data_IF_165315865516
#
_entry.id   IF_165315865516
#
_cell.length_a   1.000
_cell.length_b   1.000
_cell.length_c   1.000
_cell.angle_alpha   90.00
_cell.angle_beta   90.00
_cell.angle_gamma   90.00
#
_symmetry.space_group_name_H-M   'P 1'
#
loop_
_entity.id
_entity.type
_entity.pdbx_description
1 polymer ?
#
# COMPACT_ATOMS: atom_id res chain seq x y z
N UNK A 1 13.27 20.33 18.25
CA UNK A 1 12.35 20.25 16.85
C UNK A 1 11.16 18.65 17.57
N UNK A 2 10.37 18.67 17.41
CA UNK A 2 9.46 17.27 18.02
C UNK A 2 9.78 16.52 17.04
N UNK A 3 10.51 15.41 17.08
CA UNK A 3 10.73 14.62 15.93
C UNK A 3 9.36 13.88 15.79
N UNK A 4 8.80 13.72 14.39
CA UNK A 4 7.58 12.95 13.78
C UNK A 4 8.18 11.71 13.41
N UNK A 5 9.07 11.36 14.82
CA UNK A 5 9.82 9.64 13.95
C UNK A 5 8.72 9.00 14.62
N UNK A 6 8.43 8.00 13.38
CA UNK A 6 7.83 6.65 13.29
C UNK A 6 8.17 5.75 13.66
N UNK A 7 8.37 4.38 14.16
CA UNK A 7 8.83 3.00 13.86
C UNK A 7 8.53 2.51 12.85
N UNK A 8 7.44 2.30 11.87
CA UNK A 8 7.13 1.86 10.94
C UNK A 8 6.39 2.95 9.55
N UNK A 9 6.33 3.16 8.62
CA UNK A 9 5.51 3.86 7.67
C UNK A 9 4.74 3.20 6.58
N UNK A 10 3.51 3.05 6.10
CA UNK A 10 2.88 1.99 5.37
C UNK A 10 2.93 3.27 3.65
N UNK A 11 3.11 2.38 2.88
CA UNK A 11 3.27 2.96 1.00
C UNK A 11 2.46 1.95 0.56
N UNK A 12 1.16 2.04 0.00
CA UNK A 12 0.16 1.88 -0.02
C UNK A 12 -0.05 1.36 -1.50
N UNK A 13 0.34 0.64 -2.57
CA UNK A 13 0.89 1.19 -3.93
C UNK A 13 -1.06 1.14 -4.41
N UNK A 14 -1.29 2.20 -5.08
CA UNK A 14 -3.02 2.48 -5.48
C UNK A 14 -3.20 2.65 -6.73
N UNK A 15 -1.94 2.47 -7.52
CA UNK A 15 -1.92 2.87 -9.32
C UNK A 15 -2.80 1.90 -10.54
N UNK A 16 -2.90 0.60 -10.01
CA UNK A 16 -3.35 -0.28 -10.54
C UNK A 16 -4.56 0.07 -11.22
N UNK A 17 -4.99 -0.25 -12.46
CA UNK A 17 -5.68 0.52 -13.88
C UNK A 17 -7.06 -0.82 -13.68
N UNK A 18 -6.26 -2.02 -13.12
CA UNK A 18 -7.31 -2.96 -13.62
C UNK A 18 -7.69 -3.70 -14.59
N UNK A 19 -7.08 -3.25 -15.57
CA UNK A 19 -7.58 -3.50 -16.93
C UNK A 19 -8.36 -4.83 -17.28
N UNK A 20 -7.89 -6.32 -16.49
CA UNK A 20 -8.83 -7.23 -16.37
C UNK A 20 -9.76 -7.41 -15.84
N UNK A 21 -10.58 -6.21 -15.07
CA UNK A 21 -11.85 -5.95 -14.73
C UNK A 21 -13.01 -5.29 -15.99
N UNK A 22 -12.31 -5.27 -16.83
CA UNK A 22 -12.83 -4.89 -18.28
C UNK A 22 -14.18 -3.40 -17.67
N UNK A 23 -15.73 -2.78 -17.60
CA UNK A 23 -16.50 -1.91 -17.77
C UNK A 23 -16.02 -1.55 -16.29
N UNK A 24 -15.88 -2.53 -15.26
CA UNK A 24 -15.64 -1.97 -13.83
C UNK A 24 -15.03 -1.21 -12.99
N UNK A 25 -13.64 -0.92 -14.04
CA UNK A 25 -12.73 -0.09 -14.47
C UNK A 25 -12.41 0.80 -15.12
N UNK A 26 -13.51 1.18 -16.27
CA UNK A 26 -13.75 2.17 -16.69
C UNK A 26 -13.53 3.83 -16.47
N UNK A 27 -14.17 3.66 -15.67
CA UNK A 27 -14.10 4.83 -14.97
C UNK A 27 -13.46 5.34 -13.31
N UNK A 28 -13.25 4.11 -12.89
CA UNK A 28 -12.41 4.08 -11.37
C UNK A 28 -11.14 3.38 -11.24
N UNK A 29 -10.42 3.78 -10.76
CA UNK A 29 -9.11 2.84 -10.00
C UNK A 29 -10.18 1.38 -9.52
N UNK A 30 -8.90 0.28 -9.64
CA UNK A 30 -9.25 -1.02 -8.85
C UNK A 30 -9.35 -0.97 -7.68
N UNK A 31 -8.53 -0.12 -6.79
CA UNK A 31 -9.05 -0.08 -5.49
C UNK A 31 -9.91 0.94 -5.11
N UNK A 32 -10.47 1.22 -5.95
CA UNK A 32 -12.09 2.09 -5.54
C UNK A 32 -13.14 1.34 -6.25
N UNK A 33 -13.40 0.19 -6.54
CA UNK A 33 -14.18 -0.58 -7.03
C UNK A 33 -14.89 -1.26 -5.49
N UNK A 34 -16.18 -1.61 -5.30
CA UNK A 34 -17.27 -1.86 -4.66
C UNK A 34 -16.95 -3.26 -4.05
N UNK A 35 -16.80 -3.51 -3.00
CA UNK A 35 -16.85 -4.92 -2.46
C UNK A 35 -18.01 -5.22 -1.17
N UNK A 36 -18.91 -5.87 -1.19
CA UNK A 36 -19.41 -6.81 0.03
C UNK A 36 -20.56 -5.60 0.57
N UNK A 37 -20.86 -4.75 -0.86
CA UNK A 37 -22.05 -3.88 -0.60
C UNK A 37 -21.70 -2.35 0.29
N UNK A 38 -20.84 -2.55 1.18
CA UNK A 38 -20.70 -1.20 1.50
C UNK A 38 -18.92 -0.19 1.09
N UNK A 39 -18.22 -1.82 1.23
CA UNK A 39 -16.12 -1.28 1.35
C UNK A 39 -15.99 -1.18 -0.23
N UNK A 40 -14.87 -0.84 0.22
CA UNK A 40 -14.07 -0.80 -1.16
C UNK A 40 -12.75 -1.65 -1.21
N UNK A 41 -12.34 -2.13 -2.37
CA UNK A 41 -11.16 -3.30 -1.98
C UNK A 41 -10.02 -2.09 -1.50
N UNK A 42 -9.86 -1.06 -1.12
CA UNK A 42 -8.58 -0.48 -0.57
C UNK A 42 -9.09 -0.60 1.04
N UNK A 43 -10.34 -0.57 1.38
CA UNK A 43 -10.60 -0.51 2.90
C UNK A 43 -9.93 -1.50 3.58
N UNK A 44 -9.48 -2.43 2.79
CA UNK A 44 -8.70 -3.99 3.80
C UNK A 44 -7.39 -3.68 4.09
N UNK A 45 -6.33 -3.25 2.67
CA UNK A 45 -4.92 -2.90 3.54
C UNK A 45 -4.81 -1.68 4.56
N UNK A 46 -6.02 -0.87 4.05
CA UNK A 46 -5.93 0.19 5.59
C UNK A 46 -6.74 -0.18 6.76
N UNK A 47 -7.80 -0.76 6.60
CA UNK A 47 -8.21 -1.13 8.53
C UNK A 47 -6.57 -2.28 8.62
N UNK A 48 -6.21 -2.95 8.15
CA UNK A 48 -4.88 -3.87 8.31
C UNK A 48 -4.05 -3.02 8.50
N UNK A 49 -3.68 -1.72 8.56
CA UNK A 49 -2.68 -1.00 9.01
C UNK A 49 -3.42 -0.54 10.00
N UNK A 50 -4.22 0.21 10.27
CA UNK A 50 -5.15 0.56 11.62
C UNK A 50 -4.85 -0.70 13.13
N UNK A 51 -5.44 -1.75 12.50
CA UNK A 51 -5.88 -3.00 12.97
C UNK A 51 -4.48 -3.46 13.72
N UNK A 52 -3.02 -2.87 12.83
CA UNK A 52 -2.04 -3.44 12.95
C UNK A 52 -0.90 -2.30 13.95
N UNK A 53 -1.45 -1.28 14.06
CA UNK A 53 -1.16 -0.23 15.49
C UNK A 53 0.07 0.64 14.14
N UNK A 54 -0.53 0.32 12.64
CA UNK A 54 0.66 1.91 11.67
C UNK A 54 -0.81 2.81 11.34
N UNK A 55 0.07 4.30 11.82
CA UNK A 55 -0.87 5.15 11.81
C UNK A 55 -0.52 5.97 10.79
N UNK A 56 0.89 5.58 10.28
CA UNK A 56 1.15 6.61 9.03
C UNK A 56 1.08 5.81 7.48
N UNK A 57 0.63 6.33 6.93
CA UNK A 57 0.21 5.92 5.52
C UNK A 57 0.40 6.34 3.98
N UNK A 58 1.46 6.30 3.21
CA UNK A 58 1.16 6.80 1.94
C UNK A 58 0.01 6.35 0.89
N UNK A 59 -0.41 6.99 0.04
CA UNK A 59 -1.20 6.25 -0.49
C UNK A 59 -1.21 6.65 -2.06
N UNK A 60 0.28 5.71 -2.47
CA UNK A 60 0.11 6.20 -4.22
C UNK A 60 -0.67 5.96 -5.36
N UNK A 61 -1.53 6.95 -5.58
CA UNK A 61 -2.59 7.18 -6.29
C UNK A 61 -2.05 7.23 -8.25
N UNK A 62 -2.26 6.82 -9.15
CA UNK A 62 -2.22 7.13 -10.69
C UNK A 62 -3.18 7.46 -11.41
N UNK A 63 -4.23 6.63 -11.94
CA UNK A 63 -5.54 6.58 -12.37
C UNK A 63 -6.48 6.52 -11.98
N UNK A 64 -7.40 7.43 -12.65
CA UNK A 64 -9.07 7.96 -12.52
C UNK A 64 -9.06 8.27 -10.45
N UNK A 65 -7.99 9.46 -10.40
CA UNK A 65 -7.97 9.15 -8.71
C UNK A 65 -8.93 9.64 -7.57
N UNK A 66 -10.09 10.50 -8.63
CA UNK A 66 -11.08 11.44 -8.32
C UNK A 66 -11.88 10.59 -6.91
N UNK A 67 -12.85 9.13 -7.71
CA UNK A 67 -13.36 8.47 -7.03
C UNK A 67 -12.25 7.92 -5.80
N UNK A 68 -11.54 7.43 -5.86
CA UNK A 68 -10.50 7.25 -4.70
C UNK A 68 -10.06 8.26 -3.78
N UNK A 69 -9.80 9.44 -4.41
CA UNK A 69 -9.28 10.23 -3.36
C UNK A 69 -10.44 10.92 -2.25
N UNK A 70 -11.96 11.02 -3.19
CA UNK A 70 -12.87 11.18 -2.77
C UNK A 70 -13.06 10.44 -1.16
N UNK A 71 -12.94 9.53 -1.47
CA UNK A 71 -13.36 7.95 -0.99
C UNK A 71 -12.05 8.10 0.48
N UNK A 72 -11.20 8.28 -0.04
CA UNK A 72 -10.25 8.03 0.98
C UNK A 72 -10.38 9.64 2.29
N UNK A 73 -10.59 10.37 1.74
CA UNK A 73 -11.18 11.70 2.41
C UNK A 73 -9.63 12.15 3.11
N UNK A 74 -9.76 12.21 4.38
CA UNK A 74 -8.96 12.95 5.47
C UNK A 74 -8.39 11.68 6.22
N UNK A 75 -9.05 10.00 6.03
CA UNK A 75 -8.84 8.88 7.06
C UNK A 75 -9.31 8.61 7.77
N UNK A 76 -10.36 9.64 8.64
CA UNK A 76 -11.09 9.09 9.42
C UNK A 76 -11.74 7.86 9.65
N UNK A 77 -12.41 6.89 8.40
CA UNK A 77 -13.37 6.03 8.51
C UNK A 77 -12.05 4.68 8.97
N UNK A 78 -10.94 4.97 9.13
CA UNK A 78 -10.01 4.17 9.55
C UNK A 78 -9.21 4.37 11.00
N UNK A 79 -9.15 5.58 11.42
CA UNK A 79 -9.05 6.38 12.11
C UNK A 79 -7.22 6.78 11.46
N UNK A 80 -7.35 7.30 10.64
CA UNK A 80 -6.35 7.58 9.59
C UNK A 80 -5.83 9.59 9.99
N UNK A 81 -6.90 9.94 10.59
CA UNK A 81 -6.59 11.28 10.09
C UNK A 81 -5.84 12.55 11.31
N UNK A 82 -4.94 11.71 11.95
CA UNK A 82 -4.10 12.55 13.19
C UNK A 82 -2.92 13.19 12.47
N UNK A 83 -3.10 14.37 13.10
CA UNK A 83 -2.13 15.40 12.74
C UNK A 83 -0.50 15.02 12.60
N UNK A 84 -0.10 14.03 13.58
CA UNK A 84 0.93 13.31 13.64
C UNK A 84 1.29 11.72 13.40
N UNK A 85 0.90 12.09 11.49
CA UNK A 85 0.94 10.82 10.30
C UNK A 85 -0.32 10.82 9.82
N UNK A 86 -1.02 9.62 9.82
CA UNK A 86 -2.48 9.49 9.13
C UNK A 86 -2.18 9.52 7.62
N UNK A 87 -3.38 9.93 6.89
CA UNK A 87 -3.50 8.93 5.98
C UNK A 87 -3.39 10.21 4.64
N UNK A 88 -2.33 9.92 3.82
CA UNK A 88 -2.07 10.80 3.19
C UNK A 88 -2.01 10.63 1.50
N UNK A 89 -2.77 11.39 0.59
CA UNK A 89 -2.71 10.20 -0.81
C UNK A 89 -1.65 11.28 -1.45
N UNK A 90 -0.67 10.84 -2.71
CA UNK A 90 0.42 10.91 -3.30
C UNK A 90 0.06 10.37 -4.65
N UNK A 91 -0.15 11.32 -5.00
CA UNK A 91 -0.25 11.25 -6.65
C UNK A 91 1.37 11.90 -7.16
N UNK A 92 1.19 11.48 -8.74
CA UNK A 92 2.25 11.27 -9.46
C UNK A 92 3.11 12.87 -9.34
N UNK A 93 4.06 13.35 -9.43
CA UNK A 93 4.77 14.68 -9.63
C UNK A 93 4.90 14.92 -11.29
N UNK A 94 4.12 16.17 -11.69
CA UNK A 94 4.00 16.65 -12.57
C UNK A 94 5.63 17.57 -13.01
N UNK A 95 6.35 17.05 -13.68
CA UNK A 95 7.65 18.11 -13.74
C UNK A 95 7.39 18.95 -14.80
N UNK A 96 7.90 20.23 -14.45
CA UNK A 96 7.92 21.36 -15.29
C UNK A 96 7.40 21.46 -16.74
N UNK A 97 8.43 19.98 -17.46
CA UNK A 97 8.70 19.66 -18.66
C UNK A 97 6.87 18.63 -19.47
N UNK A 98 6.22 18.42 -18.61
CA UNK A 98 5.77 17.33 -19.13
C UNK A 98 4.78 16.93 -17.86
N UNK A 99 3.82 15.84 -17.42
CA UNK A 99 2.82 15.03 -17.18
C UNK A 99 3.54 14.06 -17.01
N UNK A 100 4.74 13.28 -15.87
CA UNK A 100 5.29 11.61 -16.10
C UNK A 100 4.57 10.65 -15.16
N UNK A 101 3.59 9.54 -15.41
CA UNK A 101 3.46 8.91 -14.79
C UNK A 101 3.90 7.59 -14.27
N UNK A 102 3.94 7.22 -13.27
CA UNK A 102 5.15 6.30 -12.60
C UNK A 102 5.75 5.34 -13.98
N UNK A 103 6.66 5.01 -13.79
CA UNK A 103 7.26 3.72 -14.53
C UNK A 103 7.05 2.87 -14.11
N UNK A 104 6.84 2.52 -12.92
CA UNK A 104 6.46 1.25 -11.69
C UNK A 104 6.08 1.99 -10.84
N UNK A 105 6.20 0.19 -10.23
CA UNK A 105 5.73 0.83 -8.01
C UNK A 105 7.06 1.00 -7.34
N UNK A 106 7.97 0.25 -7.65
CA UNK A 106 9.71 1.56 -7.09
C UNK A 106 9.25 2.45 -7.43
N UNK A 107 9.22 2.88 -8.66
CA UNK A 107 9.47 4.27 -9.07
C UNK A 107 8.34 5.26 -8.14
N UNK A 108 7.11 4.97 -8.08
CA UNK A 108 6.43 5.36 -7.38
C UNK A 108 6.79 5.64 -5.88
N UNK A 109 7.65 4.51 -5.32
CA UNK A 109 8.04 4.90 -3.77
C UNK A 109 9.22 5.74 -4.17
N UNK A 110 10.21 6.19 -4.84
CA UNK A 110 11.20 6.65 -5.30
C UNK A 110 10.47 8.49 -5.45
N UNK A 111 9.83 8.37 -6.47
CA UNK A 111 9.46 9.86 -6.22
C UNK A 111 8.92 10.64 -5.01
N UNK A 112 8.41 9.59 -4.48
CA UNK A 112 7.29 10.14 -2.95
C UNK A 112 8.86 9.86 -2.07
N UNK A 113 9.98 10.00 -2.03
CA UNK A 113 10.83 9.81 -0.87
C UNK A 113 10.44 10.71 0.17
N UNK A 114 10.20 11.98 -0.17
CA UNK A 114 9.98 12.51 0.87
C UNK A 114 9.01 12.53 2.04
N UNK A 115 7.94 11.64 1.55
CA UNK A 115 6.91 11.06 2.40
C UNK A 115 7.36 10.54 3.36
N UNK A 116 8.79 10.04 3.05
CA UNK A 116 8.97 8.52 4.33
C UNK A 116 10.35 9.28 4.96
N UNK A 117 10.70 10.40 4.60
CA UNK A 117 12.32 10.85 4.85
C UNK A 117 11.30 12.08 6.09
N UNK A 118 10.17 12.98 5.86
CA UNK A 118 9.51 13.72 6.84
C UNK A 118 9.52 12.80 8.04
N UNK A 119 9.03 11.66 8.12
CA UNK A 119 8.83 10.63 9.30
C UNK A 119 9.97 9.87 10.32
N UNK A 120 11.00 9.75 9.03
CA UNK A 120 12.60 9.93 9.80
C UNK A 120 12.11 7.55 10.26
N UNK A 121 11.46 6.63 9.21
CA UNK A 121 11.20 5.38 9.75
C UNK A 121 12.12 4.59 9.92
N UNK A 122 12.19 3.79 11.05
CA UNK A 122 12.99 2.19 11.32
C UNK A 122 12.97 1.26 9.83
N UNK A 123 11.51 1.47 9.64
CA UNK A 123 10.57 0.44 8.36
C UNK A 123 9.77 0.89 7.57
N UNK A 124 9.78 0.49 6.65
CA UNK A 124 9.05 1.00 5.51
C UNK A 124 7.81 -0.54 5.05
N UNK A 125 6.76 -0.44 5.28
CA UNK A 125 5.88 -1.33 4.95
C UNK A 125 5.34 -1.08 3.28
N UNK A 126 5.40 -2.27 2.43
CA UNK A 126 5.28 -1.88 0.92
C UNK A 126 3.78 -2.57 0.98
N UNK A 127 2.47 -2.07 0.48
CA UNK A 127 1.64 -2.95 0.38
C UNK A 127 0.60 -2.65 -1.02
N UNK A 128 -0.07 -3.87 -1.22
CA UNK A 128 -0.64 -3.90 -2.59
C UNK A 128 -2.44 -3.06 -2.41
N UNK A 129 -3.01 -1.94 -2.83
CA UNK A 129 -4.20 -1.57 -2.32
C UNK A 129 -5.16 -2.20 -3.04
N UNK A 130 -4.93 -3.26 -4.08
CA UNK A 130 -5.75 -4.40 -4.90
C UNK A 130 -6.05 -5.35 -4.63
N UNK A 131 -5.93 -5.69 -3.61
CA UNK A 131 -6.18 -7.41 -2.80
C UNK A 131 -7.13 -6.78 -1.64
N UNK A 132 -7.89 -8.30 -1.56
CA UNK A 132 -9.14 -8.02 -0.36
C UNK A 132 -8.29 -9.52 0.57
N UNK A 133 -8.31 -8.63 1.63
CA UNK A 133 -7.22 -10.22 2.39
C UNK A 133 -7.44 -9.46 4.31
N UNK A 134 -7.29 -10.06 4.95
CA UNK A 134 -6.64 -9.57 6.50
C UNK A 134 -5.64 -10.04 6.95
N UNK A 135 -4.80 -9.21 7.33
CA UNK A 135 -3.42 -9.67 7.75
C UNK A 135 -3.09 -8.62 8.75
N UNK A 136 -2.33 -9.07 9.65
CA UNK A 136 -1.76 -8.61 11.24
C UNK A 136 0.18 -8.40 10.76
N UNK A 137 0.19 -6.87 10.49
CA UNK A 137 1.27 -6.46 9.75
C UNK A 137 2.26 -6.79 11.18
N UNK A 138 1.74 -6.20 12.33
CA UNK A 138 2.99 -6.39 13.16
C UNK A 138 3.75 -7.56 13.50
N UNK A 139 3.20 -9.14 13.32
CA UNK A 139 3.35 -9.87 13.04
C UNK A 139 4.89 -10.14 12.21
N UNK A 140 4.24 -9.73 10.84
CA UNK A 140 5.73 -9.39 9.77
C UNK A 140 6.62 -8.94 10.09
N UNK A 141 6.40 -7.60 11.05
CA UNK A 141 7.13 -6.87 11.59
C UNK A 141 8.35 -7.36 12.59
N UNK A 142 7.52 -8.27 13.66
CA UNK A 142 7.90 -8.70 14.20
C UNK A 142 9.40 -9.70 13.78
N UNK A 143 8.41 -10.14 13.00
CA UNK A 143 9.25 -11.74 12.37
C UNK A 143 10.52 -10.94 11.66
N UNK A 144 10.90 -9.95 10.93
CA UNK A 144 11.84 -8.82 10.00
C UNK A 144 12.54 -8.45 11.10
N UNK A 145 12.31 -8.23 11.85
CA UNK A 145 13.26 -7.54 13.01
C UNK A 145 13.47 -8.80 13.86
N UNK A 146 13.52 -10.00 14.33
CA UNK A 146 14.07 -10.98 14.61
C UNK A 146 15.28 -11.70 14.13
N UNK A 147 14.60 -11.48 12.62
CA UNK A 147 15.49 -12.58 11.87
C UNK A 147 16.55 -11.34 11.30
N UNK A 148 16.78 -10.28 10.94
CA UNK A 148 17.32 -9.26 10.67
C UNK A 148 17.34 -9.50 9.32
N UNK A 149 16.71 -9.88 8.50
CA UNK A 149 16.16 -9.70 6.90
C UNK A 149 16.48 -8.25 6.98
N UNK A 150 17.37 -8.27 5.55
CA UNK A 150 17.01 -6.48 4.52
C UNK A 150 15.54 -6.71 3.86
N UNK A 151 15.08 -7.62 3.90
CA UNK A 151 13.58 -7.33 3.37
C UNK A 151 12.72 -9.24 3.30
N UNK A 152 11.80 -8.77 3.82
CA UNK A 152 10.35 -9.65 4.55
C UNK A 152 9.54 -9.35 3.24
N UNK A 153 9.06 -11.15 3.06
CA UNK A 153 7.95 -10.89 1.79
C UNK A 153 6.78 -12.06 2.57
N UNK A 154 5.75 -10.91 2.15
CA UNK A 154 4.76 -12.04 2.64
C UNK A 154 3.77 -13.21 1.23
N UNK A 155 4.11 -14.42 1.84
CA UNK A 155 3.60 -15.19 0.28
C UNK A 155 2.45 -16.60 0.53
N UNK A 156 1.90 -16.83 -0.22
CA UNK A 156 0.98 -17.84 -0.09
C UNK A 156 0.96 -18.70 -0.45
N UNK A 157 0.51 -19.76 0.20
CA UNK A 157 0.78 -21.26 -0.85
C UNK A 157 -0.72 -21.52 -1.53
N UNK A 158 0.23 -21.96 -2.90
CA UNK A 158 -0.83 -22.12 -3.93
C UNK A 158 -0.91 -23.66 -4.73
N UNK A 159 -1.80 -24.15 -5.39
CA UNK A 159 -1.54 -25.39 -5.87
C UNK A 159 -0.78 -25.33 -7.29
N UNK A 160 -0.14 -26.31 -7.41
CA UNK A 160 1.27 -26.24 -8.39
C UNK A 160 0.58 -25.98 -9.98
N UNK A 161 -0.83 -26.32 -10.09
CA UNK A 161 -1.59 -26.10 -11.36
C UNK A 161 -2.23 -24.49 -11.73
N UNK A 162 -1.52 -23.66 -10.77
CA UNK A 162 -2.19 -22.34 -9.99
C UNK A 162 -1.30 -21.45 -10.21
N UNK A 163 0.39 -22.13 -9.85
CA UNK A 163 1.37 -21.02 -9.45
C UNK A 163 2.18 -20.35 -10.59
N UNK A 164 1.75 -21.09 -12.17
CA UNK A 164 2.23 -20.01 -13.08
C UNK A 164 1.38 -18.59 -13.47
N UNK A 165 0.68 -18.04 -11.95
CA UNK A 165 -0.38 -17.03 -12.84
C UNK A 165 0.52 -15.99 -11.87
N UNK A 166 1.46 -16.18 -10.30
CA UNK A 166 1.81 -16.24 -9.40
C UNK A 166 3.28 -15.39 -9.68
N UNK A 167 4.07 -14.43 -8.60
CA UNK A 167 5.59 -14.50 -8.85
C UNK A 167 6.08 -15.81 -7.71
N UNK A 168 6.94 -16.51 -8.14
CA UNK A 168 7.39 -17.68 -7.56
C UNK A 168 8.81 -17.64 -6.62
N UNK A 169 8.53 -18.26 -4.93
CA UNK A 169 9.47 -17.64 -4.43
C UNK A 169 10.14 -19.01 -4.45
N UNK A 170 11.63 -19.09 -4.30
CA UNK A 170 12.25 -20.43 -3.80
C UNK A 170 12.48 -20.37 -2.11
N UNK A 171 12.80 -21.03 -1.57
CA UNK A 171 12.71 -21.06 0.16
C UNK A 171 13.67 -21.93 0.35
N UNK A 172 14.96 -21.82 1.31
CA UNK A 172 15.40 -22.95 1.95
C UNK A 172 14.70 -23.08 3.06
N UNK A 173 14.80 -24.28 3.66
CA UNK A 173 14.07 -25.30 5.18
C UNK A 173 14.14 -23.83 6.27
N UNK A 174 14.97 -23.15 6.41
CA UNK A 174 15.51 -21.93 7.36
C UNK A 174 14.18 -21.30 7.65
N UNK A 175 13.17 -20.70 6.45
CA UNK A 175 12.60 -19.38 6.19
C UNK A 175 10.61 -20.24 6.24
N UNK A 176 10.53 -21.50 6.44
CA UNK A 176 9.43 -21.86 6.40
C UNK A 176 8.84 -22.30 7.75
#
# INVERSE_FOLDING_TARGET
MTTNKKECVAMLLAGGEGKRLGLLTKKMAKPAVYFGGKYRIIDFPLSNCTNSGIDTVGVLTQYEPLALNTHLGIGTPWGLDHRKGGLTALPPFVEKAGGSWYLGTADAIYQNMCFIEQYDPEYVLILSGDHIYKMDYDKMLTYHKEKQADVTISVIEVPWNEASRFGIMNTDAYYT
#
